data_IF_388909622088
#
_entry.id   IF_388909622088
#
_cell.length_a   1.000
_cell.length_b   1.000
_cell.length_c   1.000
_cell.angle_alpha   90.00
_cell.angle_beta   90.00
_cell.angle_gamma   90.00
#
_symmetry.space_group_name_H-M   'P 1'
#
loop_
_entity.id
_entity.type
_entity.pdbx_description
1 polymer ?
#
# COMPACT_ATOMS: atom_id res chain seq x y z
N UNK A 1 44.18 -22.81 94.69
CA UNK A 1 42.86 -22.40 93.73
C UNK A 1 42.85 -20.69 93.31
N UNK A 2 43.10 -20.51 91.75
CA UNK A 2 43.36 -19.52 91.30
C UNK A 2 42.99 -19.51 89.90
N UNK A 3 41.77 -20.08 89.47
CA UNK A 3 41.32 -20.45 88.09
C UNK A 3 40.31 -20.16 87.59
N UNK A 4 39.12 -19.84 88.76
CA UNK A 4 37.47 -20.04 88.36
C UNK A 4 36.99 -18.08 88.31
N UNK A 5 37.90 -17.21 88.93
CA UNK A 5 37.71 -15.54 89.00
C UNK A 5 38.52 -15.32 88.02
N UNK A 6 39.01 -15.42 87.37
CA UNK A 6 39.48 -14.89 86.02
C UNK A 6 38.54 -15.20 84.78
N UNK A 7 38.14 -16.44 84.70
CA UNK A 7 37.19 -16.73 83.40
C UNK A 7 35.88 -15.99 83.91
N UNK A 8 35.28 -16.20 85.43
CA UNK A 8 33.79 -15.37 85.35
C UNK A 8 34.20 -13.69 85.17
N UNK A 9 35.57 -13.21 85.80
CA UNK A 9 35.15 -11.45 85.03
C UNK A 9 35.56 -11.38 83.54
N UNK A 10 36.61 -12.36 83.08
CA UNK A 10 36.57 -12.15 81.29
C UNK A 10 34.80 -12.17 80.92
N UNK A 11 34.08 -12.96 81.13
CA UNK A 11 32.56 -13.67 80.44
C UNK A 11 31.85 -12.49 80.84
N UNK A 12 32.05 -11.96 82.04
CA UNK A 12 31.25 -10.86 82.72
C UNK A 12 31.46 -8.95 82.09
N UNK A 13 32.95 -9.02 81.71
CA UNK A 13 33.29 -8.00 80.70
C UNK A 13 32.87 -8.29 79.33
N UNK A 14 32.68 -9.28 78.46
CA UNK A 14 32.67 -9.56 77.01
C UNK A 14 31.24 -9.25 77.17
N UNK A 15 30.26 -9.80 77.94
CA UNK A 15 28.83 -9.33 77.60
C UNK A 15 28.41 -8.16 77.98
N UNK A 16 28.95 -7.36 78.52
CA UNK A 16 28.76 -6.10 79.19
C UNK A 16 29.41 -5.07 77.86
N UNK A 17 30.43 -5.41 76.99
CA UNK A 17 30.83 -5.25 75.61
C UNK A 17 29.70 -4.78 75.03
N UNK A 18 29.32 -6.69 74.67
CA UNK A 18 28.04 -6.85 73.71
C UNK A 18 27.27 -6.07 73.84
N UNK A 19 26.87 -6.07 75.36
CA UNK A 19 25.59 -4.96 76.14
C UNK A 19 26.06 -3.65 75.58
N UNK A 20 26.98 -2.91 75.48
CA UNK A 20 27.16 -1.30 75.00
C UNK A 20 26.98 -1.54 73.84
N UNK A 21 27.50 -2.44 73.10
CA UNK A 21 27.04 -2.56 71.25
C UNK A 21 26.47 -2.34 70.84
N UNK A 22 24.96 -3.47 71.34
CA UNK A 22 23.90 -3.21 70.75
C UNK A 22 22.65 -2.32 71.61
N UNK A 23 22.93 -1.43 72.26
CA UNK A 23 22.86 0.02 72.91
C UNK A 23 22.46 0.94 71.61
N UNK A 24 23.49 1.01 70.99
CA UNK A 24 23.89 1.65 69.72
C UNK A 24 23.60 1.17 68.50
N UNK A 25 22.69 1.09 68.43
CA UNK A 25 21.77 0.64 67.01
C UNK A 25 22.12 1.86 66.30
N UNK A 26 22.04 1.54 65.08
CA UNK A 26 21.77 3.11 64.36
C UNK A 26 20.81 3.91 64.03
N UNK A 27 19.70 3.75 64.88
CA UNK A 27 18.94 4.66 64.76
C UNK A 27 19.38 6.24 64.83
N UNK A 28 19.70 6.38 63.87
CA UNK A 28 19.93 8.19 63.65
C UNK A 28 20.71 8.62 62.25
N UNK A 29 20.23 7.47 61.09
CA UNK A 29 20.50 8.17 59.85
C UNK A 29 18.92 8.16 59.02
N UNK A 30 18.05 8.16 59.68
CA UNK A 30 16.85 8.61 59.38
C UNK A 30 16.96 9.99 57.80
N UNK A 31 17.94 9.60 56.75
CA UNK A 31 17.37 10.67 55.85
C UNK A 31 16.17 11.37 55.85
N UNK A 32 15.88 12.89 55.68
CA UNK A 32 14.98 13.39 55.82
C UNK A 32 14.64 13.21 54.49
N UNK A 33 13.91 11.73 53.78
CA UNK A 33 13.17 12.36 52.24
C UNK A 33 11.63 12.69 52.72
N UNK A 34 11.94 13.95 53.51
CA UNK A 34 10.90 15.06 53.10
C UNK A 34 10.52 14.90 51.27
N UNK A 35 9.01 14.44 51.07
CA UNK A 35 8.94 14.80 49.45
C UNK A 35 9.38 16.24 49.15
N UNK A 36 10.53 16.44 48.48
CA UNK A 36 10.80 17.71 47.78
C UNK A 36 9.71 17.87 46.52
N UNK A 37 9.08 19.09 46.99
CA UNK A 37 7.90 19.12 45.51
C UNK A 37 8.54 19.39 44.77
N UNK A 38 8.40 18.26 43.23
CA UNK A 38 9.00 18.11 42.08
C UNK A 38 8.43 19.10 41.27
N UNK A 39 9.11 20.18 40.70
CA UNK A 39 8.08 21.35 40.01
C UNK A 39 7.31 20.27 38.76
N UNK A 40 6.13 20.51 39.30
CA UNK A 40 5.14 20.16 37.95
C UNK A 40 5.52 21.04 36.89
N UNK A 41 5.35 20.41 35.23
CA UNK A 41 5.65 21.19 34.62
C UNK A 41 4.43 21.33 34.31
N UNK A 42 4.09 22.86 34.00
CA UNK A 42 2.87 23.16 34.08
C UNK A 42 2.85 23.00 32.43
N UNK A 43 1.67 22.07 31.78
CA UNK A 43 1.05 21.71 30.50
C UNK A 43 1.22 22.85 29.77
N UNK A 44 2.22 22.87 28.55
CA UNK A 44 1.53 23.79 27.53
C UNK A 44 0.76 23.76 26.94
N UNK A 45 0.29 25.60 26.83
CA UNK A 45 -1.35 25.66 26.17
C UNK A 45 -1.30 24.75 25.18
N UNK A 46 -2.32 23.78 24.56
CA UNK A 46 -2.60 23.07 23.46
C UNK A 46 -3.24 24.15 23.06
N UNK A 47 -3.03 24.61 22.01
CA UNK A 47 -4.34 25.40 20.72
C UNK A 47 -4.81 24.66 20.26
N UNK A 48 -6.20 24.34 21.04
CA UNK A 48 -7.17 23.87 20.46
C UNK A 48 -8.13 24.43 18.99
N UNK A 49 -7.30 24.23 17.55
CA UNK A 49 -7.66 24.88 16.22
C UNK A 49 -9.25 24.47 16.16
N UNK A 50 -10.00 25.52 16.52
CA UNK A 50 -11.68 25.29 16.31
C UNK A 50 -11.62 25.08 14.90
N UNK A 51 -12.22 24.14 13.74
CA UNK A 51 -12.41 23.89 12.88
C UNK A 51 -13.36 25.36 12.29
N UNK A 52 -13.35 25.82 11.29
CA UNK A 52 -14.10 26.89 10.78
C UNK A 52 -15.46 26.23 10.28
N UNK A 53 -16.24 26.43 10.66
CA UNK A 53 -17.33 26.00 9.67
C UNK A 53 -17.35 26.10 7.94
N UNK A 54 -16.94 25.02 6.90
CA UNK A 54 -17.28 25.42 5.56
C UNK A 54 -18.87 25.13 5.72
N UNK A 55 -18.92 26.18 5.21
CA UNK A 55 -20.05 26.18 4.05
C UNK A 55 -19.74 24.72 2.94
N UNK A 56 -21.09 23.44 3.06
CA UNK A 56 -21.20 22.29 2.82
C UNK A 56 -22.17 22.92 1.64
N UNK A 57 -21.71 23.05 0.33
CA UNK A 57 -22.25 23.11 -0.48
C UNK A 57 -23.98 21.75 -0.74
N UNK A 58 -24.68 23.01 -0.75
CA UNK A 58 -26.47 22.20 -1.05
C UNK A 58 -26.57 21.11 -2.21
N UNK A 59 -26.74 20.19 -1.74
CA UNK A 59 -26.64 18.82 -2.82
C UNK A 59 -27.87 19.81 -3.61
N UNK A 60 -27.78 19.73 -5.46
CA UNK A 60 -27.97 19.94 -6.40
C UNK A 60 -28.92 18.89 -6.90
N UNK A 61 -30.33 19.24 -6.80
CA UNK A 61 -31.08 18.22 -7.27
C UNK A 61 -30.57 17.66 -8.61
N UNK A 62 -29.91 16.31 -8.85
CA UNK A 62 -29.69 15.99 -10.22
C UNK A 62 -31.05 15.39 -11.56
N UNK A 63 -31.26 15.87 -12.06
CA UNK A 63 -32.55 15.49 -12.79
C UNK A 63 -32.88 14.00 -13.01
N UNK A 64 -33.54 13.38 -12.56
CA UNK A 64 -33.66 12.18 -12.87
C UNK A 64 -33.99 11.68 -14.52
N UNK A 65 -33.32 10.98 -14.79
CA UNK A 65 -33.45 10.41 -16.23
C UNK A 65 -34.81 9.86 -16.38
N UNK A 66 -35.12 10.59 -17.41
CA UNK A 66 -36.55 10.35 -18.29
C UNK A 66 -36.65 9.18 -18.81
N UNK A 67 -37.24 7.89 -18.75
CA UNK A 67 -37.09 7.01 -19.85
C UNK A 67 -37.88 7.14 -20.44
N UNK A 68 -37.52 7.44 -21.62
CA UNK A 68 -37.93 7.50 -23.54
C UNK A 68 -38.49 6.17 -24.00
N UNK A 69 -39.16 6.03 -23.66
CA UNK A 69 -39.55 4.44 -24.30
C UNK A 69 -39.52 4.75 -26.22
N UNK A 70 -38.14 4.61 -26.53
CA UNK A 70 -37.93 4.16 -27.90
C UNK A 70 -38.71 2.66 -28.57
N UNK A 71 -39.56 3.03 -29.65
CA UNK A 71 -40.45 1.81 -30.57
C UNK A 71 -39.57 1.54 -31.15
N UNK A 72 -38.94 0.11 -30.74
CA UNK A 72 -38.10 -0.85 -31.45
C UNK A 72 -39.03 -1.44 -32.53
N UNK A 73 -38.53 -1.37 -33.69
CA UNK A 73 -38.91 -2.10 -35.04
C UNK A 73 -38.61 -3.40 -35.03
N UNK A 74 -39.97 -4.06 -35.57
CA UNK A 74 -40.69 -5.35 -35.52
C UNK A 74 -39.48 -5.54 -36.47
N UNK A 75 -38.64 -6.46 -36.11
CA UNK A 75 -37.96 -7.35 -37.24
C UNK A 75 -38.68 -7.82 -38.64
N UNK A 76 -38.30 -6.91 -39.70
CA UNK A 76 -38.73 -7.59 -40.82
C UNK A 76 -38.27 -9.17 -41.42
N UNK A 77 -38.69 -9.98 -41.44
CA UNK A 77 -38.04 -11.01 -42.19
C UNK A 77 -37.93 -10.70 -43.72
N UNK A 78 -36.27 -9.77 -44.00
CA UNK A 78 -36.53 -9.57 -45.73
C UNK A 78 -35.76 -11.47 -46.35
N UNK A 79 -36.18 -11.54 -47.41
CA UNK A 79 -35.96 -13.07 -48.07
C UNK A 79 -34.02 -12.23 -48.85
N UNK A 80 -32.90 -13.05 -48.24
CA UNK A 80 -32.22 -13.08 -48.85
C UNK A 80 -31.97 -13.82 -49.93
N UNK A 81 -31.48 -12.79 -50.88
CA UNK A 81 -31.51 -13.28 -52.66
C UNK A 81 -29.87 -13.38 -53.09
N UNK A 82 -29.49 -14.70 -53.06
CA UNK A 82 -27.80 -14.14 -53.34
C UNK A 82 -28.21 -14.96 -54.66
N UNK A 83 -27.45 -13.37 -55.75
CA UNK A 83 -27.07 -13.43 -57.11
C UNK A 83 -26.04 -12.82 -57.28
N UNK A 84 -24.74 -14.10 -57.37
CA UNK A 84 -23.99 -14.50 -58.10
C UNK A 84 -23.72 -13.25 -59.08
N UNK A 85 -22.94 -12.31 -58.66
CA UNK A 85 -22.31 -11.11 -59.65
C UNK A 85 -21.40 -11.34 -60.22
N UNK A 86 -20.94 -11.88 -61.28
CA UNK A 86 -19.60 -12.02 -62.13
C UNK A 86 -18.84 -10.71 -62.08
N UNK A 87 -17.63 -10.53 -61.59
CA UNK A 87 -16.51 -9.89 -61.45
C UNK A 87 -15.71 -9.49 -62.59
N UNK A 88 -16.16 -8.14 -63.22
CA UNK A 88 -14.93 -8.15 -64.31
C UNK A 88 -13.91 -7.48 -64.28
N UNK A 89 -12.59 -8.16 -64.72
CA UNK A 89 -11.73 -7.58 -64.97
C UNK A 89 -11.10 -6.18 -64.62
N UNK A 90 -9.94 -5.56 -64.30
CA UNK A 90 -9.99 -4.20 -63.81
C UNK A 90 -9.24 -3.81 -64.85
N UNK A 91 -9.98 -2.65 -65.55
CA UNK A 91 -9.50 -1.58 -66.86
C UNK A 91 -7.88 -0.97 -66.05
N UNK A 92 -7.49 -0.95 -67.28
CA UNK A 92 -6.11 0.42 -66.83
C UNK A 92 -6.56 1.72 -67.37
N UNK A 93 -6.41 2.07 -66.36
CA UNK A 93 -6.81 3.93 -65.88
C UNK A 93 -5.16 4.52 -66.68
N UNK A 94 -5.29 5.65 -66.94
CA UNK A 94 -3.68 6.17 -67.58
C UNK A 94 -3.66 6.77 -67.24
N UNK A 95 -2.32 6.76 -66.67
CA UNK A 95 -1.64 8.27 -65.31
C UNK A 95 -1.34 9.23 -66.39
N UNK A 96 -1.88 10.59 -65.91
CA UNK A 96 -1.74 12.10 -66.64
C UNK A 96 -0.16 12.23 -66.38
N UNK A 97 0.34 12.71 -67.07
CA UNK A 97 1.99 13.35 -66.90
C UNK A 97 2.01 14.76 -66.44
N UNK A 98 3.13 14.08 -65.08
CA UNK A 98 3.75 15.05 -64.46
C UNK A 98 4.61 16.16 -64.95
N UNK A 99 4.51 17.15 -65.21
CA UNK A 99 5.49 18.25 -65.85
C UNK A 99 6.13 18.68 -64.15
N UNK A 100 7.24 17.99 -63.89
CA UNK A 100 8.18 18.52 -62.53
C UNK A 100 9.09 19.54 -63.09
N UNK A 101 9.61 20.12 -63.21
CA UNK A 101 10.71 21.69 -63.74
C UNK A 101 11.76 20.82 -62.99
N UNK A 102 12.82 20.94 -63.90
CA UNK A 102 14.39 20.63 -63.34
C UNK A 102 14.93 21.85 -62.17
N UNK A 103 15.90 21.11 -60.87
CA UNK A 103 15.76 22.06 -60.33
C UNK A 103 17.18 22.95 -60.85
N UNK A 104 17.56 23.88 -60.94
CA UNK A 104 18.15 24.92 -60.78
C UNK A 104 19.80 24.53 -59.69
N UNK A 105 21.26 24.63 -59.90
CA UNK A 105 21.99 24.43 -58.89
C UNK A 105 21.89 25.55 -58.19
N UNK A 106 21.51 25.28 -56.88
CA UNK A 106 22.31 26.31 -55.78
C UNK A 106 23.57 26.72 -55.31
N UNK A 107 23.93 27.73 -55.18
CA UNK A 107 25.64 28.07 -54.89
C UNK A 107 25.94 27.36 -53.76
N UNK A 108 27.21 27.42 -53.71
CA UNK A 108 28.18 26.50 -53.27
C UNK A 108 27.99 27.05 -51.96
N UNK A 109 28.11 26.46 -50.70
CA UNK A 109 27.95 26.90 -49.37
C UNK A 109 29.78 27.47 -49.12
N UNK A 110 29.97 28.94 -48.59
CA UNK A 110 31.05 29.21 -48.08
C UNK A 110 31.76 28.47 -46.45
N UNK A 111 33.20 28.09 -46.22
CA UNK A 111 33.51 27.10 -45.08
C UNK A 111 32.82 27.24 -43.72
N UNK A 112 32.45 26.66 -42.92
CA UNK A 112 32.18 26.20 -41.85
C UNK A 112 33.00 27.10 -40.71
N UNK A 113 33.16 28.00 -39.87
CA UNK A 113 33.47 28.21 -38.88
C UNK A 113 34.26 27.03 -37.72
N UNK A 114 35.54 26.94 -37.34
CA UNK A 114 36.08 26.22 -36.72
C UNK A 114 35.04 25.70 -35.33
N UNK A 115 34.70 24.45 -34.72
CA UNK A 115 34.38 24.48 -33.62
C UNK A 115 34.86 25.15 -32.46
N UNK A 116 34.39 25.77 -31.19
CA UNK A 116 34.64 26.72 -30.19
C UNK A 116 34.87 25.12 -29.11
N UNK A 117 35.89 25.47 -28.47
CA UNK A 117 36.17 24.10 -26.91
C UNK A 117 35.01 24.10 -26.58
N UNK A 118 34.51 22.60 -26.65
CA UNK A 118 33.52 22.22 -25.71
C UNK A 118 34.13 22.52 -24.19
N UNK A 119 32.61 22.81 -23.35
CA UNK A 119 32.53 23.66 -22.01
C UNK A 119 33.19 22.00 -20.96
N UNK A 120 33.92 22.02 -20.33
CA UNK A 120 34.13 20.31 -19.19
C UNK A 120 32.76 20.50 -18.86
N UNK A 121 33.26 18.88 -19.18
CA UNK A 121 31.89 18.05 -18.29
C UNK A 121 31.69 18.72 -16.93
N UNK A 122 29.74 19.26 -16.57
CA UNK A 122 29.36 19.66 -15.70
C UNK A 122 29.72 18.03 -14.80
N UNK A 123 30.38 18.19 -13.59
CA UNK A 123 30.24 17.12 -12.82
C UNK A 123 28.79 16.12 -12.06
N UNK A 124 28.61 14.84 -12.47
CA UNK A 124 28.00 13.99 -12.47
C UNK A 124 26.74 14.86 -10.91
N UNK A 125 25.61 14.66 -11.02
CA UNK A 125 25.10 14.88 -10.08
C UNK A 125 24.98 14.33 -8.26
N UNK A 126 25.59 14.02 -7.63
CA UNK A 126 25.75 13.74 -6.48
C UNK A 126 24.71 13.16 -6.44
N UNK A 127 24.11 11.33 -5.78
CA UNK A 127 23.40 10.60 -5.83
C UNK A 127 22.27 11.13 -4.54
N UNK A 128 21.14 11.61 -5.08
CA UNK A 128 20.32 12.28 -3.80
C UNK A 128 19.72 11.22 -3.18
N UNK A 129 19.91 11.67 -1.54
CA UNK A 129 19.40 10.36 -0.61
C UNK A 129 17.89 9.71 -1.43
N UNK A 130 17.83 8.54 -1.38
CA UNK A 130 16.58 7.77 -1.70
C UNK A 130 15.46 8.21 -0.70
N UNK A 131 14.36 9.21 -0.73
CA UNK A 131 13.26 9.51 -0.12
C UNK A 131 12.80 8.38 0.87
N UNK A 132 13.00 8.30 2.06
CA UNK A 132 12.61 7.37 2.89
C UNK A 132 11.16 6.41 2.54
N UNK A 133 10.57 5.35 2.53
CA UNK A 133 9.15 5.32 1.92
C UNK A 133 8.00 5.79 3.28
N UNK A 134 7.28 6.21 2.82
CA UNK A 134 6.14 6.97 3.27
C UNK A 134 5.82 5.67 4.53
N UNK A 135 5.41 4.85 3.56
CA UNK A 135 4.67 3.50 3.99
C UNK A 135 5.80 2.47 4.88
N UNK A 136 4.94 1.95 5.71
CA UNK A 136 6.30 0.28 6.14
C UNK A 136 5.82 -0.75 4.90
N UNK A 137 4.84 -0.81 3.93
CA UNK A 137 4.24 -1.66 3.39
C UNK A 137 4.39 -1.20 2.01
N UNK A 138 4.35 -1.73 0.85
CA UNK A 138 3.69 -1.31 -0.64
C UNK A 138 3.59 -2.35 -1.30
N UNK A 139 2.21 -2.25 -1.28
CA UNK A 139 1.22 -3.15 -2.45
C UNK A 139 1.55 -2.81 -4.03
N UNK A 140 1.61 -4.04 -4.56
CA UNK A 140 1.57 -3.87 -6.15
C UNK A 140 0.74 -5.17 -6.91
N UNK A 141 -0.01 -4.71 -7.76
CA UNK A 141 -0.45 -6.06 -8.41
C UNK A 141 0.64 -6.72 -9.47
N UNK A 142 0.07 -8.26 -8.96
CA UNK A 142 1.39 -9.11 -9.88
C UNK A 142 0.92 -9.24 -11.06
N UNK A 143 -0.65 -10.22 -10.74
CA UNK A 143 -1.61 -9.95 -12.11
C UNK A 143 -3.04 -10.29 -11.61
N UNK A 144 -3.42 -10.59 -12.67
CA UNK A 144 -5.08 -10.83 -12.77
C UNK A 144 -5.57 -12.10 -13.42
N UNK A 145 -6.26 -12.73 -13.18
CA UNK A 145 -6.96 -13.64 -13.89
C UNK A 145 -8.28 -13.52 -14.25
N UNK A 146 -8.78 -14.33 -15.37
CA UNK A 146 -10.32 -14.15 -15.48
C UNK A 146 -11.41 -15.33 -15.29
N UNK A 147 -12.00 -15.34 -14.21
CA UNK A 147 -12.88 -16.05 -13.70
C UNK A 147 -14.40 -15.32 -13.58
N UNK A 148 -14.90 -16.28 -14.73
CA UNK A 148 -16.81 -16.02 -14.11
C UNK A 148 -17.65 -16.70 -13.32
N UNK A 149 -16.58 -17.49 -12.42
CA UNK A 149 -17.16 -18.06 -11.26
C UNK A 149 -16.80 -17.47 -9.76
N UNK A 150 -15.96 -16.30 -9.75
CA UNK A 150 -15.72 -15.38 -8.53
C UNK A 150 -15.34 -14.23 -8.86
N UNK A 151 -15.47 -13.30 -7.96
CA UNK A 151 -14.48 -11.91 -7.86
C UNK A 151 -13.72 -12.04 -6.57
N UNK A 152 -12.29 -11.88 -6.71
CA UNK A 152 -11.85 -12.43 -5.43
C UNK A 152 -10.17 -10.75 -5.85
N UNK A 153 -9.94 -10.58 -4.62
CA UNK A 153 -8.81 -9.90 -4.22
C UNK A 153 -7.64 -10.98 -3.32
N UNK A 154 -6.70 -10.87 -3.84
CA UNK A 154 -5.42 -11.91 -2.86
C UNK A 154 -4.23 -12.18 -2.93
N UNK A 155 -3.74 -12.93 -2.56
CA UNK A 155 -2.09 -12.68 -2.81
C UNK A 155 -0.72 -13.03 -1.69
N UNK A 156 -0.07 -12.19 -1.72
CA UNK A 156 0.84 -12.46 -0.90
C UNK A 156 1.39 -11.04 0.28
N UNK A 157 1.49 -11.30 1.64
CA UNK A 157 1.88 -9.96 1.92
C UNK A 157 3.62 -10.85 2.86
N UNK A 158 4.44 -10.01 2.04
CA UNK A 158 5.93 -10.30 2.03
C UNK A 158 6.89 -9.59 2.77
N UNK A 159 7.74 -10.43 3.85
CA UNK A 159 8.68 -9.73 4.21
C UNK A 159 9.83 -8.74 3.55
N UNK A 160 10.98 -8.33 3.87
CA UNK A 160 11.26 -7.45 3.29
C UNK A 160 13.01 -8.17 2.20
N UNK A 161 12.75 -9.35 2.18
CA UNK A 161 13.77 -10.67 2.11
C UNK A 161 12.99 -11.57 0.88
N UNK A 162 11.25 -11.05 0.82
CA UNK A 162 10.47 -12.25 0.26
C UNK A 162 10.15 -13.41 0.71
N UNK A 163 10.58 -13.41 2.08
CA UNK A 163 9.59 -14.29 2.97
C UNK A 163 8.28 -14.50 3.11
N UNK A 164 7.18 -15.27 3.20
CA UNK A 164 5.78 -15.30 3.76
C UNK A 164 5.72 -13.90 5.00
N UNK A 165 5.33 -13.38 5.21
CA UNK A 165 4.84 -12.67 6.60
C UNK A 165 3.62 -12.95 6.78
N UNK A 166 3.07 -13.64 8.19
CA UNK A 166 1.95 -13.92 8.45
C UNK A 166 1.28 -13.08 9.67
N UNK A 167 0.21 -12.82 9.91
CA UNK A 167 -0.31 -12.08 10.81
C UNK A 167 -0.45 -10.58 10.45
N UNK A 168 -0.75 -10.46 8.82
CA UNK A 168 -0.69 -9.02 8.72
C UNK A 168 -2.01 -8.95 8.26
N UNK A 169 -3.23 -8.13 7.93
CA UNK A 169 -4.30 -7.82 8.09
C UNK A 169 -4.31 -7.04 7.09
N UNK A 170 -5.03 -7.17 5.75
CA UNK A 170 -5.03 -6.75 4.64
C UNK A 170 -6.56 -6.43 4.65
N UNK A 171 -6.82 -4.74 4.48
CA UNK A 171 -8.59 -4.46 3.86
C UNK A 171 -8.54 -4.23 2.43
N UNK A 172 -9.66 -5.06 2.21
CA UNK A 172 -10.40 -4.49 1.24
C UNK A 172 -12.12 -4.24 0.80
N UNK A 173 -12.27 -2.78 0.21
CA UNK A 173 -13.18 -2.43 0.25
C UNK A 173 -13.94 -1.41 -1.32
N UNK A 174 -14.95 -1.21 -1.12
CA UNK A 174 -15.25 -0.70 -2.43
C UNK A 174 -16.47 0.59 -1.97
N UNK A 175 -16.89 1.96 -2.95
CA UNK A 175 -17.50 2.39 -2.70
C UNK A 175 -18.88 2.09 -2.23
N UNK A 176 -19.88 2.61 -1.22
CA UNK A 176 -20.86 2.14 -0.40
C UNK A 176 -20.74 0.65 0.13
N UNK A 177 -19.43 0.09 0.25
CA UNK A 177 -19.04 -1.38 0.72
C UNK A 177 -18.09 -1.04 2.09
N UNK A 178 -18.52 -1.30 3.33
CA UNK A 178 -17.63 -1.21 4.44
C UNK A 178 -16.13 -1.75 4.26
N UNK A 179 -16.67 -3.21 3.11
CA UNK A 179 -15.63 -4.37 3.01
C UNK A 179 -15.29 -5.45 4.04
N UNK A 180 -14.26 -5.74 4.10
CA UNK A 180 -13.74 -7.11 4.56
C UNK A 180 -12.28 -7.18 4.74
N UNK A 181 -11.64 -7.63 6.23
CA UNK A 181 -10.55 -7.80 6.50
C UNK A 181 -9.91 -8.96 6.39
N UNK A 182 -9.05 -9.70 5.11
CA UNK A 182 -8.40 -11.14 5.41
C UNK A 182 -7.04 -10.91 5.97
N UNK A 183 -6.93 -11.72 7.05
CA UNK A 183 -5.64 -12.12 7.95
C UNK A 183 -4.50 -12.90 6.95
N UNK A 184 -3.64 -12.77 6.84
CA UNK A 184 -2.44 -13.32 6.32
C UNK A 184 -2.15 -14.69 7.19
N UNK A 185 -1.21 -15.54 6.49
CA UNK A 185 -1.00 -17.11 7.19
C UNK A 185 0.89 -16.83 6.89
N UNK A 186 1.27 -17.87 7.91
CA UNK A 186 2.55 -18.12 7.56
C UNK A 186 2.98 -18.95 6.63
N UNK A 187 1.68 -19.64 5.79
CA UNK A 187 2.03 -21.14 5.17
C UNK A 187 1.32 -20.31 3.96
N UNK A 188 1.19 -20.43 2.37
CA UNK A 188 0.57 -20.07 1.31
C UNK A 188 -0.67 -21.21 1.50
N UNK A 189 -1.30 -20.73 0.27
CA UNK A 189 -2.10 -21.81 0.05
C UNK A 189 -2.21 -21.90 -1.51
N UNK A 190 -2.66 -22.72 -2.49
CA UNK A 190 -2.24 -22.80 -3.42
C UNK A 190 -0.88 -23.58 -3.50
N UNK A 191 0.18 -23.22 -2.69
CA UNK A 191 1.07 -24.35 -3.19
C UNK A 191 1.04 -25.64 -3.62
N UNK A 192 1.97 -26.41 -3.82
CA UNK A 192 1.60 -27.38 -4.38
C UNK A 192 0.28 -28.06 -5.38
N UNK A 193 -0.19 -27.09 -5.72
CA UNK A 193 -1.31 -27.35 -6.78
C UNK A 193 -0.55 -27.10 -8.51
N UNK A 194 -0.88 -27.98 -9.23
CA UNK A 194 -0.79 -27.80 -10.47
C UNK A 194 -0.75 -26.49 -11.22
N UNK A 195 -2.15 -25.38 -10.52
CA UNK A 195 -2.47 -23.94 -11.32
C UNK A 195 -1.38 -22.90 -10.31
N UNK A 196 -0.24 -23.16 -11.36
CA UNK A 196 0.37 -21.48 -10.76
C UNK A 196 -0.40 -20.15 -10.94
N UNK A 197 -0.17 -19.22 -10.53
CA UNK A 197 -1.11 -18.47 -9.99
C UNK A 197 -1.96 -18.23 -8.66
N UNK A 198 -2.44 -19.30 -8.32
CA UNK A 198 -3.67 -19.67 -7.12
C UNK A 198 -3.05 -19.23 -5.84
N UNK A 199 -1.44 -19.23 -6.03
CA UNK A 199 -1.01 -19.33 -4.58
C UNK A 199 -0.95 -17.74 -4.14
N UNK A 200 -1.08 -17.80 -2.14
CA UNK A 200 -1.39 -16.59 -1.81
C UNK A 200 -1.06 -17.10 -0.16
N UNK A 201 -0.76 -16.20 0.56
CA UNK A 201 -0.94 -16.46 2.25
C UNK A 201 -2.05 -15.53 2.56
N UNK A 202 -2.94 -14.68 2.09
CA UNK A 202 -4.07 -14.03 2.48
C UNK A 202 -5.25 -13.90 1.51
N UNK A 203 -6.62 -14.36 1.31
CA UNK A 203 -7.73 -14.51 0.70
C UNK A 203 -8.85 -13.39 1.06
N UNK A 204 -9.35 -12.52 -0.16
CA UNK A 204 -10.51 -11.87 -0.09
C UNK A 204 -11.29 -11.86 -1.05
N UNK A 205 -12.14 -12.97 -0.96
CA UNK A 205 -13.28 -13.40 -1.75
C UNK A 205 -14.09 -12.35 -1.47
N UNK A 206 -14.74 -11.35 -2.79
CA UNK A 206 -15.55 -10.14 -3.04
C UNK A 206 -17.22 -11.05 -2.99
N UNK A 207 -16.91 -12.06 -4.07
CA UNK A 207 -18.35 -12.21 -4.75
C UNK A 207 -18.09 -13.88 -4.96
N UNK A 208 -19.13 -14.61 -5.16
CA UNK A 208 -19.51 -16.14 -6.29
C UNK A 208 -19.80 -16.20 -7.08
N UNK A 209 -19.87 -14.91 -8.07
CA UNK A 209 -19.67 -14.11 -9.18
C UNK A 209 -19.17 -13.09 -9.62
N UNK A 210 -19.19 -13.36 -10.76
CA UNK A 210 -18.52 -11.90 -12.00
C UNK A 210 -18.81 -10.37 -11.09
N UNK A 211 -18.25 -9.75 -10.65
CA UNK A 211 -18.79 -8.36 -10.52
C UNK A 211 -18.29 -7.49 -10.94
N UNK A 212 -18.73 -6.25 -11.50
CA UNK A 212 -18.15 -4.65 -11.37
C UNK A 212 -18.06 -4.14 -10.39
N UNK A 213 -16.71 -3.74 -10.56
CA UNK A 213 -15.84 -2.59 -9.10
C UNK A 213 -15.15 -2.07 -9.01
N UNK A 214 -14.78 -1.04 -8.25
CA UNK A 214 -13.26 -0.93 -8.37
C UNK A 214 -13.50 -1.56 -6.24
N UNK A 215 -12.11 -1.91 -6.24
CA UNK A 215 -11.72 -2.27 -4.80
C UNK A 215 -10.19 -2.00 -4.62
N UNK A 216 -10.76 -1.46 -3.56
CA UNK A 216 -9.20 -0.86 -2.49
C UNK A 216 -9.03 -1.78 -1.51
N UNK A 217 -7.33 -1.55 -1.97
CA UNK A 217 -7.14 -2.50 -1.11
C UNK A 217 -5.75 -2.13 0.10
N UNK A 218 -5.59 -2.63 1.22
CA UNK A 218 -4.14 -1.87 1.97
C UNK A 218 -4.15 -2.55 3.47
N UNK A 219 -2.70 -2.77 3.33
CA UNK A 219 -2.37 -3.13 5.00
C UNK A 219 -2.95 -2.52 5.75
N UNK A 220 -3.62 -2.71 7.30
CA UNK A 220 -3.79 -2.08 8.14
C UNK A 220 -2.80 -2.78 9.46
N UNK A 221 -3.10 -2.27 10.15
CA UNK A 221 -2.44 -2.88 11.81
C UNK A 221 -3.32 -3.63 12.82
N UNK A 222 -4.78 -4.18 12.13
CA UNK A 222 -5.97 -5.03 13.39
C UNK A 222 -6.96 -4.97 11.95
N UNK A 223 -7.70 -5.58 12.63
CA UNK A 223 -8.56 -6.15 11.98
C UNK A 223 -10.06 -5.27 12.55
N UNK A 224 -10.43 -4.36 11.79
CA UNK A 224 -11.75 -3.22 11.61
C UNK A 224 -10.77 -2.26 11.74
N UNK A 225 -9.78 -2.18 11.02
CA UNK A 225 -8.63 -0.17 11.02
C UNK A 225 -9.04 -0.36 9.71
N UNK A 226 -9.31 1.00 9.31
CA UNK A 226 -9.08 1.86 7.99
C UNK A 226 -7.71 2.33 7.64
N UNK A 227 -7.03 2.69 8.78
CA UNK A 227 -5.58 3.47 8.84
C UNK A 227 -4.84 2.35 7.89
N UNK A 228 -4.79 3.18 6.91
CA UNK A 228 -3.87 1.95 5.94
C UNK A 228 -2.08 2.53 6.21
N UNK A 229 -1.68 1.76 6.27
CA UNK A 229 0.40 1.20 6.50
C UNK A 229 0.83 0.87 5.68
N UNK A 230 -0.31 0.94 3.91
CA UNK A 230 0.59 0.56 3.09
C UNK A 230 0.35 1.88 1.90
N UNK A 231 0.67 2.16 0.66
CA UNK A 231 -0.63 2.50 0.09
C UNK A 231 -1.51 1.70 -0.81
N UNK A 232 -2.90 2.53 -1.27
CA UNK A 232 -3.86 1.75 -1.80
C UNK A 232 -3.51 1.17 -2.70
N UNK A 233 -3.65 -0.18 -3.17
CA UNK A 233 -4.04 -0.53 -4.44
C UNK A 233 -5.03 -0.59 -5.01
N UNK A 234 -5.55 -0.19 -6.16
CA UNK A 234 -7.24 -0.53 -6.38
C UNK A 234 -7.46 -1.53 -7.66
N UNK A 235 -8.44 -2.30 -7.92
CA UNK A 235 -8.24 -3.82 -8.22
C UNK A 235 -9.81 -3.14 -8.84
N UNK A 236 -9.78 -3.27 -10.25
CA UNK A 236 -10.90 -2.75 -11.19
C UNK A 236 -11.46 -4.09 -11.99
N UNK A 237 -12.12 -5.15 -11.28
CA UNK A 237 -13.33 -6.11 -11.77
C UNK A 237 -14.08 -5.81 -12.61
N UNK A 238 -14.45 -6.57 -13.68
CA UNK A 238 -15.57 -6.16 -14.71
C UNK A 238 -16.72 -8.02 -14.55
N UNK A 239 -17.81 -7.81 -14.82
CA UNK A 239 -18.55 -8.96 -14.43
C UNK A 239 -18.31 -9.41 -16.68
N UNK A 240 -17.56 -8.81 -17.35
CA UNK A 240 -17.45 -8.87 -18.41
C UNK A 240 -16.01 -10.46 -18.51
N UNK A 241 -16.73 -11.65 -18.64
CA UNK A 241 -15.78 -12.71 -19.08
C UNK A 241 -15.21 -13.15 -20.22
N UNK A 242 -15.36 -12.15 -20.71
CA UNK A 242 -14.10 -12.53 -22.25
C UNK A 242 -13.27 -11.85 -21.89
N UNK A 243 -13.54 -10.68 -21.79
CA UNK A 243 -12.48 -9.47 -21.89
C UNK A 243 -11.81 -8.68 -20.61
N UNK A 244 -12.47 -9.12 -19.34
CA UNK A 244 -12.22 -8.41 -18.34
C UNK A 244 -11.48 -9.27 -17.20
N UNK A 245 -11.29 -8.63 -16.08
CA UNK A 245 -10.47 -9.46 -14.76
C UNK A 245 -11.23 -9.35 -13.80
N UNK A 246 -11.87 -10.21 -13.21
CA UNK A 246 -12.24 -10.85 -12.02
C UNK A 246 -11.87 -11.03 -10.77
N UNK A 247 -10.26 -11.35 -11.16
CA UNK A 247 -9.34 -11.60 -9.72
C UNK A 247 -7.98 -10.71 -10.12
N UNK A 248 -7.45 -10.49 -9.06
CA UNK A 248 -6.59 -9.33 -8.93
C UNK A 248 -5.34 -10.35 -7.95
N UNK A 249 -4.41 -10.85 -8.00
CA UNK A 249 -2.98 -10.99 -7.27
C UNK A 249 -2.50 -9.76 -6.51
N UNK A 250 -2.29 -9.60 -5.32
CA UNK A 250 -1.74 -8.17 -4.91
C UNK A 250 -1.04 -8.57 -3.74
N UNK A 251 0.21 -8.21 -4.02
CA UNK A 251 1.38 -8.53 -3.34
C UNK A 251 1.72 -7.56 -2.56
N UNK A 252 1.91 -7.42 -1.15
CA UNK A 252 2.84 -6.27 -0.51
C UNK A 252 3.83 -6.71 0.31
N UNK A 253 4.80 -5.81 0.31
CA UNK A 253 6.38 -5.83 0.71
C UNK A 253 6.46 -5.20 1.87
N UNK A 254 6.75 -5.67 2.73
CA UNK A 254 7.57 -5.00 3.88
C UNK A 254 8.68 -3.80 3.51
N UNK A 255 8.39 -2.91 3.37
CA UNK A 255 9.79 -1.57 3.09
C UNK A 255 10.61 -1.87 4.16
#
# INVERSE_FOLDING_TARGET
>A
MTGKTSRLFLIVTVLFIVGLILACGPTSLLSRNGPTATPTKTPKPTFTITPTATNTPIPTNTPTPTATATNTPLPTNTPIIFTATPTTPPTATPVPPTNTPKPTPKPTKKPKPKPKPTKKPTPKPKPTNTPKPQYAWTGTVDFTLQNCGLTRVFGFTLDRNGGLAGDIWVHYWADGWEGAWAKSGWTDFGAGTSWKGDEGNWDGAIDTYARDGVWHVCVVPQEGSWDCISNIVDAATSSDCQSGDQVYHIVFRKN
#
